data_IF_522245948737
#
_entry.id   IF_522245948737
#
_cell.length_a   1.000
_cell.length_b   1.000
_cell.length_c   1.000
_cell.angle_alpha   90.00
_cell.angle_beta   90.00
_cell.angle_gamma   90.00
#
_symmetry.space_group_name_H-M   'P 1'
#
loop_
_entity.id
_entity.type
_entity.pdbx_description
1 polymer ?
#
# COMPACT_ATOMS: atom_id res chain seq x y z
N UNK A 1 6.66 27.67 -14.71
CA UNK A 1 7.61 27.54 -14.30
C UNK A 1 7.35 28.40 -12.55
N UNK A 2 7.25 27.29 -11.46
CA UNK A 2 7.33 27.82 -9.76
C UNK A 2 8.21 28.52 -9.73
N UNK A 3 7.94 29.61 -9.73
CA UNK A 3 8.73 30.83 -8.29
C UNK A 3 9.15 29.74 -7.48
N UNK A 4 10.72 29.71 -7.63
CA UNK A 4 10.94 29.61 -5.75
C UNK A 4 10.88 30.44 -4.29
N UNK A 5 9.47 30.26 -4.16
CA UNK A 5 9.52 31.25 -2.83
C UNK A 5 11.16 31.06 -1.92
N UNK A 6 11.37 32.02 -1.25
CA UNK A 6 12.68 32.03 -0.48
C UNK A 6 11.96 31.05 0.62
N UNK A 7 12.16 30.23 1.04
CA UNK A 7 12.19 29.97 2.58
C UNK A 7 13.59 29.05 3.24
N UNK A 8 13.21 29.13 4.32
CA UNK A 8 14.50 28.35 5.56
C UNK A 8 14.28 27.26 5.98
N UNK A 9 14.96 26.34 5.31
CA UNK A 9 15.49 24.81 5.80
C UNK A 9 15.90 24.89 7.23
N UNK A 10 15.02 23.69 7.84
CA UNK A 10 15.67 23.66 9.16
C UNK A 10 15.96 21.77 8.92
N UNK A 11 16.81 21.47 9.33
CA UNK A 11 17.23 20.30 8.43
C UNK A 11 17.36 19.49 9.82
N UNK A 12 17.20 18.11 9.65
CA UNK A 12 17.39 17.12 10.66
C UNK A 12 18.05 15.46 10.33
N UNK A 13 18.17 15.04 11.54
CA UNK A 13 18.79 13.42 10.83
C UNK A 13 17.57 12.77 10.98
N UNK A 14 17.10 12.55 12.46
CA UNK A 14 15.77 12.05 12.79
C UNK A 14 14.35 12.82 12.28
N UNK A 15 13.55 11.63 11.79
CA UNK A 15 12.52 12.08 11.97
C UNK A 15 11.43 12.35 13.02
N UNK A 16 11.88 12.40 14.13
CA UNK A 16 11.81 13.05 15.45
C UNK A 16 11.51 13.73 16.13
N UNK A 17 12.83 14.47 15.57
CA UNK A 17 13.29 15.79 16.02
C UNK A 17 12.69 16.37 14.81
N UNK A 18 12.34 16.22 13.79
CA UNK A 18 11.40 16.34 12.47
C UNK A 18 9.98 17.30 13.48
N UNK A 19 9.50 16.10 13.88
CA UNK A 19 8.35 16.23 14.53
C UNK A 19 8.13 17.21 15.58
N UNK A 20 8.78 17.17 16.56
CA UNK A 20 9.23 18.01 17.66
C UNK A 20 9.08 19.22 17.22
N UNK A 21 10.24 19.44 16.60
CA UNK A 21 10.39 21.08 16.36
C UNK A 21 9.48 21.52 14.88
N UNK A 22 8.47 20.83 14.57
CA UNK A 22 6.70 21.60 14.02
C UNK A 22 5.98 21.22 15.42
N UNK A 23 6.19 20.66 15.86
CA UNK A 23 4.80 20.88 16.55
C UNK A 23 5.04 21.63 18.19
N UNK A 24 6.35 22.22 18.59
CA UNK A 24 6.65 23.51 19.38
C UNK A 24 6.85 24.58 18.62
N UNK A 25 6.25 24.74 17.39
CA UNK A 25 6.09 25.90 16.05
C UNK A 25 7.50 26.45 15.87
N UNK A 26 8.35 25.74 15.45
CA UNK A 26 9.99 26.07 15.09
C UNK A 26 10.10 26.10 13.67
N UNK A 27 8.66 25.30 13.10
CA UNK A 27 8.54 25.27 11.61
C UNK A 27 7.07 25.45 11.58
N UNK A 28 6.98 26.21 10.35
CA UNK A 28 5.34 26.53 9.95
C UNK A 28 4.95 25.39 8.55
N UNK A 29 6.05 24.38 8.84
CA UNK A 29 5.48 23.69 7.70
C UNK A 29 6.31 22.38 7.53
N UNK A 30 5.99 21.27 7.39
CA UNK A 30 6.88 20.02 7.86
C UNK A 30 6.59 19.54 5.88
N UNK A 31 7.58 18.73 5.70
CA UNK A 31 7.61 17.99 4.44
C UNK A 31 8.23 16.79 4.64
N UNK A 32 7.43 15.58 4.09
CA UNK A 32 7.68 14.36 3.81
C UNK A 32 6.96 13.36 3.04
N UNK A 33 7.20 12.52 2.74
CA UNK A 33 6.16 11.14 1.74
C UNK A 33 4.61 11.45 2.90
N UNK A 34 3.68 11.52 1.87
CA UNK A 34 1.94 11.87 2.33
C UNK A 34 2.10 10.85 3.20
N UNK A 35 1.89 9.66 2.62
CA UNK A 35 1.91 8.47 3.77
C UNK A 35 2.76 8.76 5.19
N UNK A 36 3.79 9.41 5.46
CA UNK A 36 4.51 9.79 6.06
C UNK A 36 3.65 10.84 7.09
N UNK A 37 3.60 11.94 6.24
CA UNK A 37 3.28 12.80 7.29
C UNK A 37 1.64 12.58 7.67
N UNK A 38 0.96 11.89 7.44
CA UNK A 38 -0.46 11.75 7.63
C UNK A 38 0.19 10.69 9.18
N UNK A 39 0.71 9.47 8.85
CA UNK A 39 1.20 9.03 10.27
C UNK A 39 2.14 10.23 10.95
N UNK A 40 2.57 10.75 11.21
CA UNK A 40 3.29 11.76 12.32
C UNK A 40 2.00 12.74 12.68
N UNK A 41 1.08 13.25 11.92
CA UNK A 41 0.22 14.02 12.19
C UNK A 41 -0.37 13.10 13.44
N UNK A 42 -0.83 12.11 13.08
CA UNK A 42 -1.10 11.47 14.71
C UNK A 42 -0.61 11.74 15.72
N UNK A 43 0.70 11.69 15.66
CA UNK A 43 1.64 12.38 17.16
C UNK A 43 1.86 13.18 17.15
N UNK A 44 0.95 14.05 16.49
CA UNK A 44 1.14 16.20 17.52
C UNK A 44 0.45 16.45 18.60
N UNK A 45 0.67 17.17 19.06
CA UNK A 45 -0.34 17.59 20.60
C UNK A 45 -1.98 17.93 19.90
N UNK A 46 -2.13 18.36 18.61
CA UNK A 46 -3.42 18.77 18.28
C UNK A 46 -3.70 18.17 16.97
N UNK A 47 -3.63 16.87 16.48
CA UNK A 47 -3.98 16.48 15.07
C UNK A 47 -4.86 17.15 14.25
N UNK A 48 -6.03 17.57 14.67
CA UNK A 48 -6.97 18.06 13.68
C UNK A 48 -6.52 19.78 13.50
N UNK A 49 -5.45 20.71 14.10
CA UNK A 49 -5.12 21.98 13.74
C UNK A 49 -4.13 21.75 12.78
N UNK A 50 -4.09 20.63 12.15
CA UNK A 50 -2.83 20.28 10.78
C UNK A 50 -3.52 19.90 9.87
N UNK A 51 -3.00 20.04 8.63
CA UNK A 51 -3.75 19.61 7.56
C UNK A 51 -2.42 18.95 6.51
N UNK A 52 -3.08 17.88 5.85
CA UNK A 52 -1.71 17.44 4.58
C UNK A 52 -2.99 17.59 3.37
N UNK A 53 -1.73 18.86 2.77
CA UNK A 53 -2.02 19.43 1.59
C UNK A 53 -2.29 18.04 0.89
N UNK A 54 -3.92 18.10 -0.26
CA UNK A 54 -3.66 17.77 -1.65
C UNK A 54 -2.80 17.66 -2.57
N UNK A 55 -1.52 18.88 -2.73
CA UNK A 55 -0.70 19.13 -3.65
C UNK A 55 0.27 17.91 -3.52
N UNK A 56 0.79 17.37 -4.59
CA UNK A 56 1.89 16.22 -4.80
C UNK A 56 3.33 16.87 -5.49
N UNK A 57 4.07 17.15 -4.75
CA UNK A 57 4.95 18.10 -5.43
C UNK A 57 5.95 17.01 -5.70
N UNK A 58 6.29 15.80 -5.43
CA UNK A 58 7.05 14.62 -5.78
C UNK A 58 6.49 13.19 -5.93
N UNK A 59 7.03 12.35 -6.37
CA UNK A 59 6.16 11.28 -6.48
C UNK A 59 7.48 10.28 -6.14
N UNK A 60 7.15 9.58 -4.92
CA UNK A 60 7.94 8.55 -4.81
C UNK A 60 7.08 6.97 -4.26
N UNK A 61 7.32 6.35 -5.25
CA UNK A 61 6.90 4.82 -4.86
C UNK A 61 7.79 4.09 -4.28
N UNK A 62 6.97 3.67 -2.91
CA UNK A 62 7.06 3.08 -1.68
C UNK A 62 7.19 1.50 -2.10
N UNK A 63 7.72 0.43 -1.63
CA UNK A 63 7.85 -0.80 -2.14
C UNK A 63 8.72 -1.71 -0.98
N UNK A 64 8.50 -3.02 -0.81
CA UNK A 64 9.64 -3.62 0.32
C UNK A 64 10.53 -4.08 -0.16
N UNK A 65 12.13 -3.80 0.50
CA UNK A 65 13.04 -4.43 0.08
C UNK A 65 13.18 -5.45 0.54
N UNK A 66 14.43 -6.48 -0.22
CA UNK A 66 14.93 -7.50 -0.31
C UNK A 66 16.41 -7.22 -0.16
N UNK A 67 17.10 -8.05 0.33
CA UNK A 67 18.79 -8.60 0.15
C UNK A 67 19.09 -8.90 -1.31
N UNK A 68 20.26 -7.78 -1.87
CA UNK A 68 20.84 -7.67 -3.10
C UNK A 68 20.85 -9.20 -3.17
N UNK A 69 20.94 -9.91 -4.49
CA UNK A 69 21.20 -11.40 -4.43
C UNK A 69 20.57 -13.15 -4.61
N UNK A 70 19.16 -12.19 -3.71
CA UNK A 70 18.27 -13.34 -3.11
C UNK A 70 16.73 -13.06 -3.85
N UNK A 71 17.43 -13.75 -5.26
CA UNK A 71 16.52 -13.63 -6.69
C UNK A 71 14.66 -14.21 -6.01
N UNK A 72 14.76 -15.65 -5.51
CA UNK A 72 13.98 -16.62 -5.13
C UNK A 72 12.91 -15.86 -4.07
N UNK A 73 13.65 -14.98 -3.31
CA UNK A 73 12.99 -14.12 -2.26
C UNK A 73 12.21 -13.11 -3.01
N UNK A 74 12.88 -12.13 -3.85
CA UNK A 74 12.65 -11.10 -4.54
C UNK A 74 11.22 -11.68 -5.25
N UNK A 75 11.31 -12.46 -5.75
CA UNK A 75 9.75 -13.53 -6.38
C UNK A 75 8.87 -13.41 -5.52
N UNK A 76 9.08 -14.44 -4.33
CA UNK A 76 8.11 -14.30 -3.53
C UNK A 76 7.55 -13.03 -2.59
N UNK A 77 8.34 -12.40 -2.93
CA UNK A 77 7.74 -11.33 -2.13
C UNK A 77 7.06 -10.22 -3.47
N UNK A 78 7.20 -10.22 -4.44
CA UNK A 78 6.65 -9.32 -5.60
C UNK A 78 5.71 -9.85 -6.08
N UNK A 79 5.41 -11.32 -6.41
CA UNK A 79 4.24 -11.97 -6.47
C UNK A 79 3.21 -11.99 -4.95
N UNK A 80 3.47 -12.01 -3.96
CA UNK A 80 2.55 -11.55 -2.70
C UNK A 80 1.95 -10.55 -3.14
N UNK A 81 2.62 -9.59 -3.19
CA UNK A 81 2.09 -8.47 -3.94
C UNK A 81 1.15 -8.04 -4.97
N UNK A 82 1.82 -8.96 -5.93
CA UNK A 82 0.39 -9.01 -7.04
C UNK A 82 -0.27 -9.48 -6.72
N UNK A 83 -0.36 -10.94 -6.52
CA UNK A 83 -1.76 -11.65 -5.70
C UNK A 83 -2.87 -10.98 -4.86
N UNK A 84 -2.42 -9.85 -4.23
CA UNK A 84 -2.79 -9.12 -3.30
C UNK A 84 -3.65 -8.06 -4.33
N UNK A 85 -3.00 -7.54 -5.15
CA UNK A 85 -3.32 -6.67 -6.31
C UNK A 85 -4.62 -7.09 -7.01
N UNK A 86 -4.24 -8.06 -7.66
CA UNK A 86 -4.56 -9.10 -7.95
C UNK A 86 -6.15 -9.85 -7.63
N UNK A 87 -5.87 -10.08 -6.91
CA UNK A 87 -7.37 -10.38 -6.24
C UNK A 87 -8.24 -9.35 -5.35
N UNK A 88 -7.88 -7.93 -5.47
CA UNK A 88 -8.55 -6.68 -5.41
C UNK A 88 -9.38 -6.45 -6.38
N UNK A 89 -8.25 -7.08 -7.77
CA UNK A 89 -9.10 -6.54 -9.06
C UNK A 89 -10.52 -7.84 -9.90
N UNK A 90 -10.18 -8.49 -9.22
CA UNK A 90 -11.16 -9.58 -9.01
C UNK A 90 -12.58 -9.96 -7.63
N UNK A 91 -12.42 -8.59 -6.79
CA UNK A 91 -13.34 -8.46 -6.03
C UNK A 91 -13.67 -10.10 -4.66
N UNK A 92 -11.73 -10.71 -4.98
CA UNK A 92 -11.85 -11.23 -4.02
C UNK A 92 -11.55 -10.69 -2.52
N UNK A 93 -11.78 -11.34 -1.40
CA UNK A 93 -11.68 -10.87 -0.49
C UNK A 93 -11.15 -11.38 1.07
N UNK A 94 -11.08 -11.01 2.11
CA UNK A 94 -10.81 -11.93 3.31
C UNK A 94 -12.01 -12.74 3.62
N UNK A 95 -13.00 -11.77 3.63
CA UNK A 95 -14.26 -11.61 4.17
C UNK A 95 -15.20 -13.27 3.15
N UNK A 96 -14.80 -12.92 1.53
CA UNK A 96 -15.78 -13.55 1.10
C UNK A 96 -14.41 -14.99 0.07
N UNK A 97 -13.51 -14.78 0.11
CA UNK A 97 -12.23 -15.34 -0.39
C UNK A 97 -12.76 -17.16 -0.64
N UNK A 98 -13.13 -17.59 0.77
CA UNK A 98 -13.47 -19.03 1.13
C UNK A 98 -14.45 -19.82 0.21
N UNK A 99 -16.16 -18.54 0.22
CA UNK A 99 -16.89 -19.05 -0.53
C UNK A 99 -16.65 -18.76 -2.16
N UNK A 100 -16.22 -17.47 -2.39
CA UNK A 100 -16.01 -17.52 -4.03
C UNK A 100 -14.71 -18.56 -4.51
N UNK A 101 -14.06 -19.05 -3.67
CA UNK A 101 -13.21 -20.05 -3.99
C UNK A 101 -14.32 -21.01 -4.16
N UNK A 102 -14.76 -21.52 -3.30
CA UNK A 102 -15.63 -22.77 -3.09
C UNK A 102 -16.32 -22.50 -4.67
N UNK A 103 -16.99 -21.65 -4.79
CA UNK A 103 -17.78 -21.35 -6.64
C UNK A 103 -17.29 -21.00 -8.41
N UNK A 104 -16.20 -20.39 -7.72
CA UNK A 104 -15.75 -19.44 -9.22
C UNK A 104 -15.69 -20.40 -10.21
N UNK A 105 -15.94 -20.13 -11.40
CA UNK A 105 -15.95 -20.59 -12.51
C UNK A 105 -14.87 -20.01 -13.32
N UNK A 106 -14.43 -18.81 -12.64
CA UNK A 106 -13.62 -17.43 -14.06
C UNK A 106 -12.02 -18.50 -13.72
N UNK A 107 -11.73 -18.48 -14.80
CA UNK A 107 -10.03 -19.23 -14.50
C UNK A 107 -8.78 -18.21 -13.33
N UNK A 108 -8.83 -16.64 -13.67
CA UNK A 108 -8.25 -16.23 -13.26
C UNK A 108 -8.26 -16.46 -11.46
N UNK A 109 -9.68 -16.46 -10.73
CA UNK A 109 -9.94 -16.28 -9.75
C UNK A 109 -9.67 -18.04 -8.99
N UNK A 110 -9.69 -18.78 -10.14
CA UNK A 110 -9.37 -20.29 -9.57
C UNK A 110 -8.10 -20.59 -9.28
N UNK A 111 -6.88 -20.13 -10.12
CA UNK A 111 -5.40 -19.76 -10.06
C UNK A 111 -5.38 -19.23 -8.60
N UNK A 112 -5.89 -17.91 -8.31
CA UNK A 112 -5.72 -17.42 -7.32
C UNK A 112 -5.96 -18.27 -5.62
N UNK A 113 -7.42 -19.02 -6.08
CA UNK A 113 -7.97 -20.15 -5.01
C UNK A 113 -6.64 -21.07 -5.54
N UNK A 114 -5.84 -21.86 -5.82
CA UNK A 114 -4.60 -22.81 -5.82
C UNK A 114 -5.36 -24.06 -6.61
N UNK A 115 -6.57 -23.77 -7.52
CA UNK A 115 -7.14 -24.42 -7.78
C UNK A 115 -6.75 -25.29 -9.49
N UNK A 116 -6.17 -24.57 -10.22
CA UNK A 116 -5.45 -24.33 -11.36
C UNK A 116 -4.19 -24.47 -11.14
N UNK A 117 -3.45 -25.47 -11.10
CA UNK A 117 -1.45 -25.53 -10.71
C UNK A 117 -0.53 -24.73 -11.55
N UNK A 118 0.74 -24.45 -10.76
CA UNK A 118 1.67 -24.06 -11.52
C UNK A 118 2.14 -22.98 -11.19
N UNK A 119 1.71 -21.75 -10.12
CA UNK A 119 2.09 -20.76 -10.39
C UNK A 119 2.95 -21.16 -8.22
N UNK A 120 2.64 -21.75 -7.49
CA UNK A 120 3.28 -22.07 -6.27
C UNK A 120 4.83 -22.67 -6.62
N UNK A 121 4.80 -23.57 -7.70
CA UNK A 121 5.93 -24.23 -8.11
C UNK A 121 6.80 -23.24 -8.94
N UNK A 122 6.69 -22.25 -9.27
CA UNK A 122 7.49 -21.59 -9.27
C UNK A 122 8.22 -20.52 -8.49
N UNK A 123 7.35 -20.13 -7.36
CA UNK A 123 7.78 -19.77 -6.77
C UNK A 123 8.39 -20.97 -5.42
N UNK A 124 8.75 -21.80 -5.15
CA UNK A 124 8.46 -22.98 -4.21
C UNK A 124 8.01 -22.95 -3.17
N UNK A 125 6.65 -22.69 -3.42
CA UNK A 125 5.44 -22.44 -2.46
C UNK A 125 4.37 -23.40 -3.20
N UNK A 126 3.19 -23.95 -2.05
CA UNK A 126 2.49 -24.44 -2.22
C UNK A 126 1.32 -24.09 -3.22
N UNK A 127 0.32 -24.97 -4.05
CA UNK A 127 -0.02 -23.92 -4.73
C UNK A 127 -1.19 -23.05 -4.15
N UNK A 128 -1.77 -23.27 -3.01
CA UNK A 128 -2.90 -22.31 -2.22
C UNK A 128 -1.86 -21.29 -1.79
N UNK A 129 -0.72 -20.87 -1.88
CA UNK A 129 0.08 -19.50 -1.47
C UNK A 129 -0.84 -17.99 -1.77
N UNK A 130 -1.52 -17.92 -2.64
CA UNK A 130 -2.60 -16.79 -3.01
C UNK A 130 -3.44 -17.05 -2.40
N UNK A 131 -4.07 -18.14 -2.20
CA UNK A 131 -5.57 -18.53 -1.85
C UNK A 131 -5.31 -17.72 0.69
N UNK A 132 -4.24 -18.75 0.66
CA UNK A 132 -3.39 -18.51 2.15
C UNK A 132 -3.15 -17.02 2.79
N UNK A 133 -2.69 -16.03 1.20
CA UNK A 133 -2.39 -14.77 1.40
C UNK A 133 -3.92 -13.91 1.81
N UNK A 134 -4.63 -13.95 0.99
CA UNK A 134 -6.13 -13.49 0.83
C UNK A 134 -6.86 -13.70 1.71
N UNK A 135 -6.91 -15.46 2.68
CA UNK A 135 -7.72 -15.65 4.05
C UNK A 135 -7.01 -15.23 5.21
N UNK A 136 -5.63 -15.04 5.10
CA UNK A 136 -5.07 -14.33 6.23
C UNK A 136 -5.17 -12.92 6.52
N UNK A 137 -4.75 -12.56 5.48
CA UNK A 137 -4.41 -10.85 5.48
C UNK A 137 -5.70 -10.11 4.78
N UNK A 138 -5.84 -10.73 3.71
CA UNK A 138 -6.83 -10.50 2.71
C UNK A 138 -6.05 -9.49 1.62
N UNK A 139 -6.82 -9.22 0.40
CA UNK A 139 -6.89 -8.38 -1.02
C UNK A 139 -5.68 -6.64 -0.40
N UNK A 140 -5.24 -6.76 -1.43
CA UNK A 140 -4.54 -5.13 -1.00
C UNK A 140 -5.38 -4.08 -0.44
N UNK A 141 -6.47 -4.18 -1.22
CA UNK A 141 -8.05 -3.12 -1.10
C UNK A 141 -8.05 -3.09 0.96
N UNK A 142 -7.72 -4.21 1.01
CA UNK A 142 -8.26 -4.90 2.69
C UNK A 142 -7.31 -4.34 3.89
N UNK A 143 -6.06 -4.65 3.17
CA UNK A 143 -4.46 -4.27 4.13
C UNK A 143 -4.89 -2.87 3.99
N UNK A 144 -5.03 -2.45 3.03
CA UNK A 144 -5.14 -0.79 2.93
C UNK A 144 -5.76 0.00 4.09
N UNK A 145 -7.17 -0.42 4.16
CA UNK A 145 -8.39 -0.20 4.55
C UNK A 145 -8.24 -0.29 6.06
N UNK A 146 -7.56 -1.31 6.09
CA UNK A 146 -7.17 -1.49 7.98
C UNK A 146 -6.12 -0.95 8.26
N UNK A 147 -5.39 -0.64 8.17
CA UNK A 147 -3.93 0.47 8.45
C UNK A 147 -3.57 1.76 7.96
N UNK A 148 -4.32 1.79 7.11
CA UNK A 148 -3.79 3.51 6.41
C UNK A 148 -5.36 4.00 6.08
N UNK A 149 -6.39 3.05 5.72
CA UNK A 149 -7.78 3.78 5.39
C UNK A 149 -8.08 5.33 5.71
N UNK A 150 -9.66 5.41 5.40
CA UNK A 150 -10.40 6.81 5.98
C UNK A 150 -10.34 6.65 7.33
N UNK A 151 -10.91 5.58 7.87
CA UNK A 151 -11.63 4.57 8.96
C UNK A 151 -10.62 4.29 10.37
N UNK A 152 -9.35 4.86 9.69
CA UNK A 152 -7.85 4.52 10.70
C UNK A 152 -7.53 6.13 11.50
N UNK A 153 -6.76 6.18 12.39
CA UNK A 153 -6.42 7.55 12.83
C UNK A 153 -5.54 7.97 11.58
N UNK A 154 -4.99 7.64 10.71
CA UNK A 154 -4.03 7.67 9.81
C UNK A 154 -4.80 8.38 8.59
N UNK A 155 -6.10 8.14 7.98
CA UNK A 155 -6.99 8.50 7.40
C UNK A 155 -6.88 8.92 5.88
N UNK A 156 -6.36 8.05 5.30
CA UNK A 156 -5.81 7.69 3.70
C UNK A 156 -7.25 7.28 3.25
N UNK A 157 -7.94 9.08 2.12
CA UNK A 157 -8.68 7.67 1.09
C UNK A 157 -7.53 7.54 -0.20
N UNK A 158 -8.14 6.18 -0.53
CA UNK A 158 -7.92 5.50 -2.15
C UNK A 158 -8.31 5.80 -2.74
N UNK A 159 -9.61 6.52 -2.96
CA UNK A 159 -10.54 7.12 -3.94
C UNK A 159 -10.06 8.14 -4.40
N UNK A 160 -9.81 8.33 -6.05
CA UNK A 160 -8.90 9.59 -6.63
C UNK A 160 -7.57 9.96 -6.49
N UNK A 161 -6.84 8.56 -5.72
CA UNK A 161 -5.66 8.82 -5.26
C UNK A 161 -4.78 7.82 -6.51
N UNK A 162 -3.47 7.95 -6.59
CA UNK A 162 -2.68 6.90 -7.24
C UNK A 162 -2.50 5.31 -6.33
N UNK A 163 -2.93 5.28 -5.23
CA UNK A 163 -3.31 4.23 -4.64
C UNK A 163 -4.61 3.35 -5.22
N UNK A 164 -5.36 4.19 -5.79
CA UNK A 164 -6.63 3.42 -6.31
C UNK A 164 -6.62 2.19 -7.01
N UNK A 165 -7.10 1.33 -7.55
CA UNK A 165 -7.28 0.10 -8.55
C UNK A 165 -7.56 0.96 -10.08
N UNK A 166 -6.77 0.55 -10.96
CA UNK A 166 -7.02 0.80 -12.19
C UNK A 166 -8.18 0.84 -12.72
N UNK A 167 -9.19 0.25 -12.41
CA UNK A 167 -10.58 0.56 -12.12
C UNK A 167 -11.01 1.74 -12.02
N UNK A 168 -10.19 2.10 -10.78
CA UNK A 168 -10.92 3.50 -10.05
C UNK A 168 -10.22 4.52 -10.44
N UNK A 169 -9.50 4.35 -11.76
CA UNK A 169 -8.32 5.62 -12.17
C UNK A 169 -7.33 5.76 -11.01
N UNK A 170 -6.65 4.44 -10.58
CA UNK A 170 -5.52 4.94 -9.91
C UNK A 170 -4.62 4.17 -11.12
N UNK A 171 -3.30 3.96 -10.31
CA UNK A 171 -2.35 3.47 -11.14
C UNK A 171 -2.11 1.61 -11.25
N UNK A 172 -2.64 1.41 -9.72
CA UNK A 172 -2.68 -0.06 -9.18
C UNK A 172 -3.25 -1.37 -10.39
N UNK A 173 -2.07 -2.01 -10.72
CA UNK A 173 -2.81 -2.94 -11.58
C UNK A 173 -1.79 -4.46 -11.20
N UNK A 174 -2.23 -5.58 -11.59
CA UNK A 174 -1.31 -6.24 -11.12
C UNK A 174 -0.91 -7.29 -12.64
N UNK A 175 0.49 -8.13 -13.09
CA UNK A 175 0.93 -8.31 -13.72
C UNK A 175 -0.19 -9.97 -13.64
N UNK A 176 -0.72 -10.59 -14.63
CA UNK A 176 -1.21 -11.77 -14.19
C UNK A 176 -0.98 -12.95 -13.88
N UNK A 177 -1.09 -13.30 -13.04
CA UNK A 177 -0.24 -14.74 -12.71
C UNK A 177 -0.81 -15.87 -14.02
N UNK A 178 0.15 -16.63 -14.13
CA UNK A 178 0.48 -17.23 -15.53
C UNK A 178 1.27 -18.53 -15.48
#
# INVERSE_FOLDING_TARGET
>A
MYKRQAYEPVVFEKADEVVNAYDEGRCDTYTTDKSGLAAQRTKLADPDAHVVLPETISKEPLGPVVREGDGDWADVVRWSLNAMIEAEEFGLTQSNAQTTCAMTSNPVVARLCGKEGGTGAGLNLGESWSYDIVTMVGNYGDVYEKHVGENTPVGLARAGSPNASYKDGGVLYAPPAR
#
